data_IF_333630490400
#
_entry.id   IF_333630490400
#
_cell.length_a   1.000
_cell.length_b   1.000
_cell.length_c   1.000
_cell.angle_alpha   90.00
_cell.angle_beta   90.00
_cell.angle_gamma   90.00
#
_symmetry.space_group_name_H-M   'P 1'
#
loop_
_entity.id
_entity.type
_entity.pdbx_description
1 polymer ?
#
# COMPACT_ATOMS: atom_id res chain seq x y z
N UNK A 1 44.77 -11.36 0.69
CA UNK A 1 43.68 -11.64 0.18
C UNK A 1 42.61 -12.30 0.79
N UNK A 2 41.88 -10.91 1.49
CA UNK A 2 41.27 -10.75 2.15
C UNK A 2 39.39 -11.41 1.87
N UNK A 3 38.95 -12.88 1.99
CA UNK A 3 37.94 -13.56 1.97
C UNK A 3 36.48 -12.20 2.57
N UNK A 4 36.31 -11.39 1.15
CA UNK A 4 35.14 -10.75 1.92
C UNK A 4 33.74 -12.07 1.96
N UNK A 5 33.83 -12.00 2.91
CA UNK A 5 32.49 -12.99 3.27
C UNK A 5 31.16 -11.90 3.05
N UNK A 6 30.83 -12.00 1.96
CA UNK A 6 29.67 -11.54 1.18
C UNK A 6 28.32 -12.34 1.59
N UNK A 7 28.23 -11.99 2.85
CA UNK A 7 26.90 -12.14 3.37
C UNK A 7 25.85 -12.00 2.99
N UNK A 8 25.40 -12.78 1.38
CA UNK A 8 24.32 -12.26 0.91
C UNK A 8 23.04 -11.55 1.92
N UNK A 9 22.89 -10.33 1.61
CA UNK A 9 21.72 -9.76 2.03
C UNK A 9 20.51 -10.39 2.52
N UNK A 10 19.98 -10.75 3.56
CA UNK A 10 18.97 -11.41 3.98
C UNK A 10 17.51 -10.64 3.61
N UNK A 11 16.38 -10.58 2.62
CA UNK A 11 15.24 -9.91 2.07
C UNK A 11 14.08 -10.62 2.33
N UNK A 12 13.18 -9.44 3.10
CA UNK A 12 11.85 -9.78 3.13
C UNK A 12 11.00 -9.32 2.10
N UNK A 13 10.12 -9.99 1.62
CA UNK A 13 9.00 -9.84 -0.03
C UNK A 13 7.78 -8.86 0.97
N UNK A 14 7.93 -8.09 0.88
CA UNK A 14 6.44 -8.16 0.94
C UNK A 14 5.65 -7.00 -0.08
N UNK A 15 4.02 -7.98 0.05
CA UNK A 15 3.14 -7.23 -1.39
C UNK A 15 1.55 -7.48 -0.40
N UNK A 16 1.26 -6.55 -0.56
CA UNK A 16 -0.30 -5.79 -0.52
C UNK A 16 -1.34 -6.04 -1.48
N UNK A 17 -2.53 -6.30 -1.54
CA UNK A 17 -3.87 -6.21 -2.36
C UNK A 17 -4.43 -5.13 -1.53
N UNK A 18 -4.26 -3.92 -2.34
CA UNK A 18 -5.23 -3.03 -2.32
C UNK A 18 -6.68 -3.14 -1.93
N UNK A 19 -7.54 -3.21 -1.22
CA UNK A 19 -8.99 -3.58 -1.22
C UNK A 19 -9.90 -2.28 -1.60
N UNK A 20 -9.26 -1.13 -1.48
CA UNK A 20 -9.77 -0.18 -1.39
C UNK A 20 -9.79 0.86 -2.66
N UNK A 21 -9.15 0.55 -3.43
CA UNK A 21 -8.90 1.02 -4.99
C UNK A 21 -10.14 0.54 -6.23
N UNK A 22 -11.35 0.26 -6.81
CA UNK A 22 -11.94 -0.14 -7.58
C UNK A 22 -11.42 0.38 -9.16
N UNK A 23 -11.19 1.92 -9.34
CA UNK A 23 -10.78 2.49 -10.38
C UNK A 23 -9.19 2.57 -10.49
N UNK A 24 -8.28 2.17 -9.87
CA UNK A 24 -7.08 1.50 -10.86
C UNK A 24 -6.72 0.22 -11.40
N UNK A 25 -6.20 0.32 -12.72
CA UNK A 25 -5.26 -0.62 -12.53
C UNK A 25 -4.33 -1.37 -11.53
N UNK A 26 -4.59 -1.66 -10.83
CA UNK A 26 -3.18 -1.89 -9.34
C UNK A 26 -3.44 -3.24 -9.94
N UNK A 27 -2.22 -3.65 -10.30
CA UNK A 27 -1.48 -5.02 -10.57
C UNK A 27 -2.47 -5.99 -9.88
N UNK A 28 -2.93 -6.95 -10.24
CA UNK A 28 -3.10 -8.16 -8.81
C UNK A 28 -2.06 -8.73 -8.19
N UNK A 29 -2.32 -9.44 -7.01
CA UNK A 29 -1.31 -9.60 -6.57
C UNK A 29 -0.33 -10.62 -6.71
N UNK A 30 -0.51 -11.32 -7.64
CA UNK A 30 -0.27 -12.27 -8.42
C UNK A 30 0.74 -11.81 -9.68
N UNK A 31 0.46 -10.88 -9.79
CA UNK A 31 1.33 -9.90 -10.51
C UNK A 31 2.30 -9.09 -10.54
N UNK A 32 1.96 -8.86 -9.09
CA UNK A 32 2.97 -7.93 -8.20
C UNK A 32 4.04 -8.94 -7.20
N UNK A 33 3.36 -9.92 -7.24
CA UNK A 33 4.89 -11.09 -6.50
C UNK A 33 5.87 -11.44 -8.04
N UNK A 34 4.75 -12.10 -8.82
CA UNK A 34 6.13 -12.42 -10.09
C UNK A 34 6.73 -10.85 -10.54
N UNK A 35 6.41 -9.98 -10.75
CA UNK A 35 7.69 -8.57 -10.77
C UNK A 35 8.12 -8.69 -10.09
N UNK A 36 8.26 -8.84 -8.43
CA UNK A 36 9.15 -8.66 -7.21
C UNK A 36 10.13 -9.88 -7.05
N UNK A 37 9.33 -10.93 -7.69
CA UNK A 37 10.37 -12.65 -7.69
C UNK A 37 11.64 -11.82 -9.13
N UNK A 38 10.94 -11.46 -10.37
CA UNK A 38 11.57 -11.27 -11.10
C UNK A 38 12.91 -10.35 -11.00
N UNK A 39 12.45 -9.39 -10.21
CA UNK A 39 13.09 -7.90 -9.75
C UNK A 39 14.19 -8.65 -8.77
N UNK A 40 13.80 -9.51 -7.95
CA UNK A 40 14.64 -10.37 -6.76
C UNK A 40 15.59 -10.69 -7.63
N UNK A 41 15.52 -11.84 -8.78
CA UNK A 41 16.62 -12.46 -9.14
C UNK A 41 17.04 -11.77 -10.43
N UNK A 42 16.67 -11.01 -10.92
CA UNK A 42 17.89 -9.91 -11.67
C UNK A 42 19.00 -9.28 -10.77
N UNK A 43 18.31 -8.84 -9.43
CA UNK A 43 19.09 -7.85 -8.38
C UNK A 43 20.24 -9.13 -7.82
N UNK A 44 19.84 -10.49 -7.64
CA UNK A 44 20.61 -11.16 -6.88
C UNK A 44 20.50 -11.31 -5.33
N UNK A 45 18.91 -10.27 -5.35
CA UNK A 45 18.55 -10.67 -3.82
C UNK A 45 18.24 -11.80 -3.25
N UNK A 46 18.78 -12.47 -1.89
CA UNK A 46 18.71 -13.42 -1.23
C UNK A 46 16.51 -12.94 -0.73
N UNK A 47 15.96 -13.73 -0.84
CA UNK A 47 14.35 -13.35 -0.52
C UNK A 47 14.40 -14.45 0.87
N UNK A 48 13.90 -14.57 2.26
CA UNK A 48 14.20 -15.32 2.73
C UNK A 48 12.50 -15.98 3.82
N UNK A 49 11.70 -14.64 3.09
CA UNK A 49 10.21 -14.78 3.16
C UNK A 49 9.17 -14.04 2.50
N UNK A 50 8.23 -14.30 1.95
CA UNK A 50 7.18 -13.63 1.27
C UNK A 50 5.85 -13.18 2.38
N UNK A 51 5.62 -11.66 2.39
CA UNK A 51 4.37 -11.64 3.49
C UNK A 51 3.63 -10.96 2.50
N UNK A 52 2.13 -11.07 2.49
CA UNK A 52 1.16 -11.09 1.53
C UNK A 52 0.12 -10.32 2.48
N UNK A 53 -0.55 -9.42 1.98
CA UNK A 53 -1.56 -8.55 3.46
C UNK A 53 -2.56 -7.93 2.38
N UNK A 54 -3.86 -8.48 2.43
CA UNK A 54 -5.20 -7.72 2.08
C UNK A 54 -5.72 -6.57 2.76
N UNK A 55 -5.28 -6.47 3.99
CA UNK A 55 -5.48 -5.21 4.62
C UNK A 55 -4.94 -3.55 4.11
N UNK A 56 -5.62 -2.35 4.47
CA UNK A 56 -5.28 -1.40 3.68
C UNK A 56 -4.63 -1.01 4.33
N UNK A 57 -3.48 0.47 4.32
CA UNK A 57 -2.73 0.73 4.89
C UNK A 57 -2.55 2.07 5.58
N UNK A 58 -3.96 2.51 5.39
CA UNK A 58 -4.39 3.97 5.60
C UNK A 58 -4.24 4.01 7.41
N UNK A 59 -4.70 3.24 8.08
CA UNK A 59 -4.78 2.75 9.47
C UNK A 59 -3.86 1.72 10.42
N UNK A 60 -2.99 2.07 11.23
CA UNK A 60 -2.21 0.91 12.11
C UNK A 60 -2.56 -0.20 12.20
N UNK A 61 -2.69 -1.39 12.76
CA UNK A 61 -2.98 -2.22 13.52
C UNK A 61 -2.63 -3.88 12.45
N UNK A 62 -1.83 -3.56 11.41
CA UNK A 62 -2.11 -4.51 10.52
C UNK A 62 -0.24 -6.04 11.09
N UNK A 63 -1.50 -6.94 11.04
CA UNK A 63 -0.73 -7.65 11.28
C UNK A 63 0.39 -8.43 10.91
N UNK A 64 0.15 -8.84 9.57
CA UNK A 64 1.50 -9.48 9.06
C UNK A 64 2.16 -8.31 8.44
N UNK A 65 1.98 -7.10 8.47
CA UNK A 65 3.63 -6.23 8.49
C UNK A 65 3.85 -5.89 9.88
N UNK A 66 3.18 -6.31 10.80
CA UNK A 66 3.94 -5.77 12.19
C UNK A 66 4.46 -7.33 12.26
N UNK A 67 4.20 -8.12 12.26
CA UNK A 67 4.83 -9.47 12.14
C UNK A 67 6.52 -9.33 11.09
N UNK A 68 6.07 -9.00 10.06
CA UNK A 68 7.69 -8.70 8.90
C UNK A 68 8.46 -7.64 10.08
N UNK A 69 7.67 -6.57 10.79
CA UNK A 69 8.51 -5.61 11.20
C UNK A 69 9.32 -6.54 12.74
N UNK A 70 8.63 -7.29 13.41
CA UNK A 70 9.11 -7.96 14.65
C UNK A 70 10.37 -8.89 14.09
N UNK A 71 9.78 -9.28 13.22
CA UNK A 71 11.35 -10.34 12.89
C UNK A 71 12.78 -9.54 12.26
N UNK A 72 12.34 -8.38 11.35
CA UNK A 72 13.21 -7.55 11.16
C UNK A 72 13.97 -7.14 12.70
N UNK A 73 13.52 -6.56 13.40
CA UNK A 73 13.60 -6.30 14.84
C UNK A 73 14.42 -7.81 15.21
N UNK A 74 13.99 -8.73 15.04
CA UNK A 74 15.22 -9.64 15.48
C UNK A 74 16.18 -9.89 14.67
N UNK A 75 16.28 -9.76 13.47
CA UNK A 75 17.76 -10.03 12.84
C UNK A 75 17.34 -11.13 11.77
N UNK A 76 16.51 -11.52 11.39
CA UNK A 76 15.81 -12.63 10.39
C UNK A 76 15.88 -12.09 9.20
N UNK A 77 15.90 -10.58 9.20
CA UNK A 77 16.12 -9.94 7.59
C UNK A 77 16.69 -8.81 8.08
N UNK A 78 17.42 -7.55 7.01
CA UNK A 78 18.15 -6.55 6.84
C UNK A 78 17.68 -5.84 6.00
N UNK A 79 16.80 -6.38 4.96
CA UNK A 79 16.18 -5.53 3.76
C UNK A 79 14.58 -5.76 3.64
N UNK A 80 14.05 -5.00 2.84
CA UNK A 80 12.32 -5.46 2.42
C UNK A 80 12.52 -5.38 0.74
N UNK A 81 12.17 -6.01 -0.15
CA UNK A 81 11.65 -5.50 -1.01
C UNK A 81 10.11 -5.47 -0.77
N UNK A 82 9.63 -4.62 -1.97
CA UNK A 82 7.96 -3.89 -2.10
C UNK A 82 7.75 -3.05 -2.98
N UNK A 83 7.11 -3.13 -4.21
CA UNK A 83 6.56 -2.67 -5.37
C UNK A 83 6.95 -1.34 -5.11
N UNK A 84 6.46 -0.66 -4.53
CA UNK A 84 6.46 1.28 -4.20
C UNK A 84 6.48 1.39 -2.78
N UNK A 85 6.94 2.53 -2.05
CA UNK A 85 7.04 3.18 -0.79
C UNK A 85 5.24 2.99 0.02
N UNK A 86 4.32 3.58 -1.26
CA UNK A 86 2.92 3.37 -0.44
C UNK A 86 2.07 1.92 -0.18
N UNK A 87 3.09 0.66 -0.90
CA UNK A 87 2.60 -0.72 -0.42
C UNK A 87 2.78 -0.76 0.90
N UNK A 88 4.27 -0.09 1.08
CA UNK A 88 4.55 -0.22 2.89
C UNK A 88 3.91 0.49 3.63
N UNK A 89 3.68 1.77 3.61
CA UNK A 89 3.05 2.48 4.62
C UNK A 89 2.17 3.71 3.94
N UNK A 90 0.74 3.99 4.06
CA UNK A 90 0.39 5.15 3.67
C UNK A 90 -0.16 5.88 5.08
N UNK A 91 0.05 5.95 6.13
CA UNK A 91 -0.02 6.16 7.40
C UNK A 91 0.94 7.15 8.01
N UNK A 92 1.31 7.83 8.87
CA UNK A 92 2.36 8.69 9.73
C UNK A 92 3.27 7.48 10.81
N UNK A 93 2.16 6.21 11.29
CA UNK A 93 2.80 5.60 12.29
C UNK A 93 3.96 4.36 11.42
N UNK A 94 3.28 3.36 10.61
CA UNK A 94 3.98 2.54 9.69
C UNK A 94 4.82 3.17 9.00
N UNK A 95 5.10 4.76 8.71
CA UNK A 95 5.94 5.24 7.70
C UNK A 95 6.93 5.63 8.74
N UNK A 96 6.74 6.23 9.93
CA UNK A 96 7.65 6.34 10.68
C UNK A 96 8.14 5.38 11.79
N UNK A 97 7.82 4.48 11.86
CA UNK A 97 8.59 2.42 12.47
C UNK A 97 9.66 2.77 11.29
N UNK A 98 8.91 2.93 9.92
CA UNK A 98 10.27 2.36 8.93
C UNK A 98 11.44 3.14 8.57
N UNK A 99 11.23 4.52 8.83
CA UNK A 99 11.89 5.32 8.80
C UNK A 99 12.92 4.65 10.14
N UNK A 100 12.21 4.89 11.42
CA UNK A 100 12.83 4.83 12.49
C UNK A 100 14.00 3.10 12.41
N UNK A 101 13.57 2.33 11.64
CA UNK A 101 14.49 0.88 11.04
C UNK A 101 15.32 1.16 10.31
N UNK A 102 15.39 2.13 9.49
CA UNK A 102 16.71 2.39 8.94
C UNK A 102 17.43 3.35 9.41
N UNK A 103 16.81 4.11 10.09
CA UNK A 103 17.88 5.02 11.27
C UNK A 103 18.76 4.31 12.24
N UNK A 104 17.99 3.25 12.95
CA UNK A 104 18.77 2.22 13.59
C UNK A 104 19.58 1.18 12.93
N UNK A 105 19.61 1.19 11.59
CA UNK A 105 20.50 0.83 11.08
C UNK A 105 20.02 -0.99 10.92
N UNK A 106 18.55 -1.53 11.58
CA UNK A 106 18.10 -2.29 11.72
C UNK A 106 17.17 -3.03 9.75
N UNK A 107 17.00 -2.03 9.22
CA UNK A 107 16.86 -2.08 8.01
C UNK A 107 18.18 -1.35 7.42
N UNK A 108 18.84 -2.39 6.63
CA UNK A 108 19.81 -1.89 5.38
C UNK A 108 19.69 -1.22 4.29
N UNK A 109 18.89 -1.79 3.62
CA UNK A 109 18.16 -2.05 2.62
C UNK A 109 16.77 -1.80 2.20
N UNK A 110 16.34 -0.83 1.76
CA UNK A 110 15.05 -1.19 0.56
C UNK A 110 14.58 -0.78 -0.61
N UNK A 111 14.16 -2.08 -1.26
CA UNK A 111 14.11 -1.93 -2.73
C UNK A 111 12.61 -2.29 -3.31
N UNK A 112 12.98 -1.56 -4.71
CA UNK A 112 11.63 -0.91 -4.94
C UNK A 112 11.58 -0.72 -6.51
N UNK A 113 11.00 -2.19 -7.27
CA UNK A 113 10.89 -1.56 -8.66
C UNK A 113 10.74 -0.03 -9.20
N UNK A 114 9.59 0.53 -8.80
CA UNK A 114 9.23 1.92 -9.22
C UNK A 114 10.18 3.42 -8.72
N UNK A 115 11.13 2.84 -7.11
CA UNK A 115 11.38 3.74 -6.59
C UNK A 115 12.65 3.89 -6.21
N UNK A 116 13.97 4.73 -6.56
CA UNK A 116 15.09 4.69 -6.21
C UNK A 116 15.23 5.16 -4.13
N UNK A 117 16.24 4.18 -3.86
CA UNK A 117 16.61 4.10 -2.11
C UNK A 117 17.57 3.83 -2.06
N UNK A 118 18.66 4.94 -1.25
CA UNK A 118 19.58 4.35 -0.36
C UNK A 118 19.48 4.56 0.89
N UNK A 119 20.23 4.48 1.95
CA UNK A 119 20.49 4.70 3.44
C UNK A 119 20.96 6.12 3.38
N UNK A 120 21.34 7.04 2.43
CA UNK A 120 21.51 8.30 3.26
C UNK A 120 21.02 9.06 3.48
N UNK A 121 21.23 10.23 4.28
CA UNK A 121 20.31 11.19 4.83
C UNK A 121 19.39 11.45 3.80
N UNK A 122 19.82 12.21 2.13
CA UNK A 122 19.12 12.26 1.19
C UNK A 122 17.84 11.23 0.52
N UNK A 123 18.30 9.78 0.86
CA UNK A 123 17.51 8.95 0.57
C UNK A 123 16.23 8.33 1.81
N UNK A 124 16.80 9.13 2.64
CA UNK A 124 16.10 8.70 3.81
C UNK A 124 14.96 9.93 3.95
N UNK A 125 14.89 11.26 3.22
CA UNK A 125 14.82 12.57 3.40
C UNK A 125 13.39 12.30 2.04
N UNK A 126 13.67 11.48 0.99
CA UNK A 126 12.86 11.01 -0.12
C UNK A 126 12.00 10.23 0.61
N UNK A 127 12.19 9.00 1.11
CA UNK A 127 11.50 8.20 1.29
C UNK A 127 10.67 8.89 2.95
N UNK A 128 10.58 9.55 3.52
CA UNK A 128 9.82 10.72 4.27
C UNK A 128 8.50 11.46 3.65
N UNK A 129 8.82 11.86 2.33
CA UNK A 129 8.03 12.42 1.34
C UNK A 129 7.36 11.67 0.43
N UNK A 130 8.22 10.25 0.36
CA UNK A 130 7.16 9.53 -0.67
C UNK A 130 5.92 8.99 0.36
N UNK A 131 6.07 8.23 1.64
CA UNK A 131 5.23 8.23 2.73
C UNK A 131 4.44 9.61 2.94
N UNK A 132 4.59 10.75 2.99
CA UNK A 132 3.72 11.43 3.17
C UNK A 132 3.20 11.69 2.05
N UNK A 133 3.73 11.86 1.41
CA UNK A 133 2.57 12.13 -0.75
C UNK A 133 1.69 10.77 -0.59
N UNK A 134 1.89 9.42 0.01
CA UNK A 134 0.90 8.61 0.08
C UNK A 134 -0.32 8.61 0.98
N UNK A 135 0.26 9.10 2.21
CA UNK A 135 -0.90 9.94 3.28
C UNK A 135 -1.54 11.16 2.44
N UNK A 136 -0.88 12.02 2.10
CA UNK A 136 -1.36 13.13 1.53
C UNK A 136 -2.74 12.56 0.50
N UNK A 137 -2.32 11.66 -0.41
CA UNK A 137 -3.51 11.31 -1.44
C UNK A 137 -4.90 10.47 -0.92
N UNK A 138 -4.27 9.71 0.32
CA UNK A 138 -5.28 8.92 0.97
C UNK A 138 -6.48 9.68 1.66
N UNK A 139 -5.63 11.40 2.30
CA UNK A 139 -6.79 11.86 2.72
C UNK A 139 -7.32 12.90 1.52
N UNK A 140 -6.50 13.47 0.61
CA UNK A 140 -7.52 14.31 -0.14
C UNK A 140 -8.47 13.17 -1.32
N UNK A 141 -7.91 11.99 -1.06
CA UNK A 141 -9.41 11.20 -1.96
C UNK A 141 -10.38 11.61 -1.01
N UNK A 142 -10.47 11.04 0.00
CA UNK A 142 -11.41 11.18 1.12
C UNK A 142 -11.97 12.20 1.24
N UNK A 143 -11.66 13.17 1.05
CA UNK A 143 -12.09 15.00 1.32
C UNK A 143 -12.87 14.81 -0.30
N UNK A 144 -12.28 14.68 -1.15
CA UNK A 144 -12.84 14.41 -2.48
C UNK A 144 -14.22 13.72 -2.98
N UNK A 145 -13.99 12.26 -2.37
CA UNK A 145 -15.78 11.75 -2.33
C UNK A 145 -16.54 12.42 -1.23
N UNK A 146 -15.93 12.89 -0.12
CA UNK A 146 -17.04 13.56 0.95
C UNK A 146 -17.86 15.21 0.40
N UNK A 147 -16.82 15.73 -0.73
CA UNK A 147 -17.22 16.87 -1.62
C UNK A 147 -18.56 16.44 -2.72
N UNK A 148 -18.08 15.31 -3.19
CA UNK A 148 -19.08 14.70 -4.47
C UNK A 148 -20.05 14.43 -3.48
N UNK A 149 -20.73 13.49 -1.79
CA UNK A 149 -21.44 13.16 -1.43
C UNK A 149 -22.17 14.35 -1.05
N UNK A 150 -21.50 15.52 -0.51
CA UNK A 150 -22.44 16.77 -0.65
C UNK A 150 -23.30 17.73 -1.67
N UNK A 151 -22.39 17.69 -2.85
CA UNK A 151 -23.02 17.83 -3.76
C UNK A 151 -24.08 16.87 -4.50
N UNK A 152 -24.49 15.96 -4.32
CA UNK A 152 -24.85 14.64 -4.78
C UNK A 152 -26.63 15.23 -4.01
N UNK A 153 -26.15 15.72 -2.61
CA UNK A 153 -27.60 15.75 -1.61
C UNK A 153 -27.76 17.03 -1.96
N UNK A 154 -27.03 18.38 -2.15
CA UNK A 154 -27.42 19.34 -2.84
C UNK A 154 -28.28 19.91 -3.96
N UNK A 155 -28.05 18.72 -4.89
CA UNK A 155 -28.79 18.59 -6.21
C UNK A 155 -29.88 17.32 -5.95
N UNK A 156 -30.64 17.13 -4.69
CA UNK A 156 -31.69 16.17 -4.29
C UNK A 156 -30.93 15.29 -4.97
N UNK A 157 -30.38 14.59 -5.07
CA UNK A 157 -29.60 13.22 -5.56
C UNK A 157 -29.14 12.13 -4.42
N UNK A 158 -29.53 11.12 -4.17
CA UNK A 158 -28.82 10.08 -3.18
C UNK A 158 -27.72 9.73 -3.52
N UNK A 159 -27.13 10.21 -2.49
CA UNK A 159 -25.29 9.47 -2.99
C UNK A 159 -24.69 8.09 -2.22
N UNK A 160 -26.15 7.53 -1.95
CA UNK A 160 -25.16 6.06 -1.25
C UNK A 160 -26.23 5.04 -1.95
N UNK A 161 -26.40 3.72 -1.76
CA UNK A 161 -26.94 2.53 -2.26
C UNK A 161 -28.63 2.85 -2.38
N UNK A 162 -29.26 2.57 -3.46
CA UNK A 162 -30.32 2.67 -3.48
C UNK A 162 -30.98 1.75 -2.78
N UNK A 163 -32.25 2.57 -2.35
CA UNK A 163 -33.06 2.00 -1.36
C UNK A 163 -34.19 1.06 -1.88
N UNK A 164 -34.68 0.13 -0.97
CA UNK A 164 -35.35 -0.82 -1.60
C UNK A 164 -36.78 -0.06 -2.18
N UNK A 165 -37.16 -0.65 -3.66
CA UNK A 165 -37.72 0.26 -4.82
C UNK A 165 -36.83 0.89 -5.84
N UNK A 166 -35.54 1.03 -5.41
CA UNK A 166 -34.72 1.92 -6.69
C UNK A 166 -33.61 1.01 -6.76
N UNK A 167 -33.06 1.14 -8.20
CA UNK A 167 -31.95 0.97 -8.62
C UNK A 167 -31.39 1.89 -8.44
N UNK A 168 -29.77 1.45 -8.81
CA UNK A 168 -28.47 2.47 -8.74
C UNK A 168 -28.29 2.58 -10.09
N UNK A 169 -28.69 3.46 -11.11
CA UNK A 169 -28.43 3.78 -12.35
C UNK A 169 -26.56 4.38 -12.45
N UNK A 170 -25.90 3.36 -13.12
CA UNK A 170 -24.51 4.18 -13.39
C UNK A 170 -24.35 4.75 -14.16
N UNK A 171 -25.24 4.89 -15.32
CA UNK A 171 -25.16 6.25 -16.39
C UNK A 171 -25.68 7.46 -15.78
N UNK A 172 -26.83 6.98 -15.29
CA UNK A 172 -27.26 8.22 -14.34
C UNK A 172 -26.69 9.16 -13.32
N UNK A 173 -25.53 7.98 -12.54
CA UNK A 173 -25.23 8.37 -11.59
C UNK A 173 -26.20 8.59 -10.30
N UNK A 174 -27.14 8.03 -10.21
CA UNK A 174 -28.55 8.78 -9.51
C UNK A 174 -29.03 6.80 -9.10
N UNK A 175 -30.13 7.14 -8.58
CA UNK A 175 -31.15 6.26 -8.05
C UNK A 175 -31.92 6.11 -9.36
N UNK A 176 -32.45 5.23 -9.51
CA UNK A 176 -33.93 5.44 -10.37
C UNK A 176 -35.17 4.38 -10.29
N UNK A 177 -36.39 4.26 -9.98
CA UNK A 177 -37.33 3.82 -9.86
C UNK A 177 -37.20 2.19 -10.14
N UNK A 178 -36.99 1.18 -9.24
CA UNK A 178 -36.94 -0.38 -10.18
C UNK A 178 -38.43 -0.54 -10.42
N UNK A 179 -38.61 -0.92 -11.57
CA UNK A 179 -40.09 -0.98 -12.21
C UNK A 179 -41.08 -2.33 -11.51
N UNK A 180 -39.94 -3.53 -11.28
CA UNK A 180 -40.70 -4.43 -10.75
C UNK A 180 -40.57 -4.57 -9.10
N UNK A 181 -39.45 -3.83 -8.56
CA UNK A 181 -39.78 -4.07 -6.84
C UNK A 181 -40.26 -2.76 -6.04
N UNK A 182 -40.33 -1.85 -7.00
CA UNK A 182 -41.56 -0.53 -6.45
C UNK A 182 -42.99 -1.00 -6.50
N UNK A 183 -43.38 -2.25 -6.90
CA UNK A 183 -44.79 -2.29 -7.03
C UNK A 183 -45.61 -2.92 -5.51
N UNK A 184 -44.55 -2.93 -4.82
CA UNK A 184 -44.93 -3.69 -3.17
C UNK A 184 -44.45 -2.45 -2.00
#
# INVERSE_FOLDING_TARGET
MDNINLQTKKFFLYARKSTDEPERQILSIEAQLFELREYARKEGLNIVREFVESKTAKEPGREIFNEMISRIEENEAEGILAWHPDRLARNSIDGGRIIYLVDTGKISALKFPTFWFDPTPQGKFMLSIAFGQSKYYVDNLSENIKRGIRQKLRNGIWPAWAPLGYINDKNARCIAVDKEKAKY
#
